data_IF_930373165183
#
_entry.id   IF_930373165183
#
_cell.length_a   1.000
_cell.length_b   1.000
_cell.length_c   1.000
_cell.angle_alpha   90.00
_cell.angle_beta   90.00
_cell.angle_gamma   90.00
#
_symmetry.space_group_name_H-M   'P 1'
#
loop_
_entity.id
_entity.type
_entity.pdbx_description
1 polymer ?
#
# COMPACT_ATOMS: atom_id res chain seq x y z
N UNK A 1 3.84 20.01 -7.78
CA UNK A 1 4.75 19.13 -7.67
C UNK A 1 4.39 17.75 -7.94
N UNK A 2 5.37 16.79 -8.69
CA UNK A 2 5.01 15.30 -8.57
C UNK A 2 5.35 14.67 -7.55
N UNK A 3 3.76 13.53 -7.21
CA UNK A 3 4.26 13.09 -6.40
C UNK A 3 4.98 11.71 -6.31
N UNK A 4 5.84 11.54 -5.48
CA UNK A 4 7.31 10.32 -5.76
C UNK A 4 6.64 9.26 -5.55
N UNK A 5 5.61 8.87 -4.89
CA UNK A 5 5.08 7.33 -4.40
C UNK A 5 3.25 7.55 -4.42
N UNK A 6 2.41 6.34 -4.57
CA UNK A 6 1.34 6.25 -4.55
C UNK A 6 1.49 5.32 -3.82
N UNK A 7 0.46 4.70 -2.58
CA UNK A 7 0.12 3.65 -1.66
C UNK A 7 -0.95 2.76 -2.11
N UNK A 8 -1.34 2.00 -2.51
CA UNK A 8 -2.72 1.66 -3.03
C UNK A 8 -3.14 0.18 -1.53
N UNK A 9 -3.61 0.37 -0.95
CA UNK A 9 -4.36 -0.54 0.32
C UNK A 9 -5.09 -1.26 -0.49
N UNK A 10 -5.16 -2.85 -0.05
CA UNK A 10 -6.45 -3.61 -0.92
C UNK A 10 -6.75 -4.26 0.87
N UNK A 11 -7.73 -4.28 1.24
CA UNK A 11 -8.16 -5.10 2.70
C UNK A 11 -9.19 -6.01 2.55
N UNK A 12 -9.20 -7.09 3.27
CA UNK A 12 -10.63 -8.25 3.69
C UNK A 12 -10.50 -8.69 4.71
N UNK A 13 -11.24 -8.20 5.55
CA UNK A 13 -11.33 -8.33 7.12
C UNK A 13 -10.34 -7.80 8.31
N UNK A 14 -9.39 -8.33 8.78
CA UNK A 14 -8.32 -7.72 9.28
C UNK A 14 -6.96 -7.89 8.47
N UNK A 15 -7.58 -8.38 7.40
CA UNK A 15 -6.15 -8.78 6.45
C UNK A 15 -6.23 -8.10 5.41
N UNK A 16 -4.86 -7.44 5.13
CA UNK A 16 -4.38 -5.87 4.03
C UNK A 16 -3.15 -6.54 3.44
N UNK A 17 -3.06 -5.55 2.73
CA UNK A 17 -1.90 -5.77 1.87
C UNK A 17 -1.54 -3.69 0.96
N UNK A 18 -0.63 -4.11 0.98
CA UNK A 18 0.01 -2.28 0.38
C UNK A 18 0.66 -2.42 -1.07
N UNK A 19 0.49 -1.81 -1.92
CA UNK A 19 1.20 -1.92 -3.43
C UNK A 19 1.62 -0.32 -3.09
N UNK A 20 2.83 -0.15 -3.26
CA UNK A 20 3.78 1.19 -3.96
C UNK A 20 3.56 0.99 -5.13
N UNK A 21 2.96 2.26 -6.23
CA UNK A 21 3.10 2.60 -7.37
C UNK A 21 4.08 3.72 -7.42
N UNK A 22 5.40 3.34 -7.97
CA UNK A 22 6.04 4.37 -8.70
C UNK A 22 5.88 5.20 -10.30
N UNK A 23 6.47 6.34 -10.30
CA UNK A 23 5.66 7.17 -11.59
C UNK A 23 6.50 6.03 -12.99
N UNK A 24 7.97 5.59 -12.33
CA UNK A 24 8.51 4.97 -13.21
C UNK A 24 7.98 3.63 -13.99
N UNK A 25 7.43 3.01 -12.90
CA UNK A 25 6.32 1.49 -13.16
C UNK A 25 5.39 2.03 -14.58
N UNK A 26 4.48 3.58 -13.90
CA UNK A 26 3.44 3.61 -14.63
C UNK A 26 1.86 2.40 -14.88
N UNK A 27 2.61 2.08 -13.97
CA UNK A 27 1.54 0.30 -13.76
C UNK A 27 1.56 0.33 -12.24
N UNK A 28 0.25 0.42 -11.77
CA UNK A 28 0.33 -0.70 -10.09
C UNK A 28 0.75 -2.09 -11.05
N UNK A 29 2.08 -2.46 -10.36
CA UNK A 29 2.30 -4.14 -10.87
C UNK A 29 1.46 -5.07 -10.82
N UNK A 30 0.51 -5.47 -11.56
CA UNK A 30 -0.98 -6.48 -11.59
C UNK A 30 -0.94 -6.42 -12.71
N UNK A 31 -0.06 -7.69 -13.75
CA UNK A 31 -0.01 -7.71 -15.31
C UNK A 31 -1.21 -8.61 -14.76
N UNK A 32 -2.50 -8.44 -13.82
CA UNK A 32 -3.81 -8.72 -14.25
C UNK A 32 -4.49 -8.15 -13.27
N UNK A 33 -5.37 -7.34 -14.32
CA UNK A 33 -6.98 -6.82 -14.16
C UNK A 33 -8.20 -8.09 -13.50
N UNK A 34 -7.30 -8.14 -12.34
CA UNK A 34 -8.25 -9.62 -11.14
C UNK A 34 -7.97 -8.28 -10.08
N UNK A 35 -9.48 -8.39 -9.68
CA UNK A 35 -9.93 -7.16 -8.82
C UNK A 35 -9.58 -7.70 -7.45
N UNK A 36 -9.07 -8.54 -6.96
CA UNK A 36 -8.32 -9.31 -6.14
C UNK A 36 -6.70 -9.36 -6.04
N UNK A 37 -6.39 -9.22 -4.74
CA UNK A 37 -4.98 -9.02 -4.62
C UNK A 37 -4.65 -10.75 -4.27
N UNK A 38 -3.30 -11.12 -5.25
CA UNK A 38 -2.69 -12.71 -5.08
C UNK A 38 -3.01 -13.50 -3.68
N UNK A 39 -3.35 -14.68 -3.25
CA UNK A 39 -2.90 -15.22 -1.88
C UNK A 39 -2.24 -14.96 -1.00
N UNK A 40 -0.53 -14.82 -1.80
CA UNK A 40 0.30 -14.58 -1.00
C UNK A 40 0.91 -12.93 -0.54
N UNK A 41 0.04 -12.07 -0.69
CA UNK A 41 0.14 -10.70 -0.70
C UNK A 41 -0.74 -10.00 0.52
N UNK A 42 -1.54 -11.28 1.04
CA UNK A 42 -2.54 -11.04 2.13
C UNK A 42 -1.75 -11.37 3.66
N UNK A 43 -0.74 -10.78 3.73
CA UNK A 43 0.27 -11.50 4.70
C UNK A 43 0.72 -10.12 5.50
N UNK A 44 -0.48 -9.33 6.16
CA UNK A 44 -0.24 -8.20 7.03
C UNK A 44 -1.99 -8.74 7.74
N UNK A 45 -2.12 -8.68 9.05
CA UNK A 45 -3.19 -8.52 10.07
C UNK A 45 -2.95 -6.83 10.84
N UNK A 46 -4.03 -6.22 10.72
CA UNK A 46 -3.96 -4.92 11.00
C UNK A 46 -4.52 -5.36 12.82
N UNK A 47 -4.80 -6.44 13.42
CA UNK A 47 -4.63 -6.82 14.81
C UNK A 47 -3.42 -7.48 14.96
N UNK A 48 -2.60 -7.06 14.18
CA UNK A 48 -0.85 -8.33 14.97
C UNK A 48 -0.33 -6.66 15.16
N UNK A 49 0.74 -6.82 15.90
CA UNK A 49 1.38 -5.54 15.83
C UNK A 49 2.36 -5.58 14.78
N UNK A 50 2.30 -6.43 13.59
CA UNK A 50 3.04 -6.40 12.89
C UNK A 50 2.57 -5.00 11.90
N UNK A 51 1.18 -5.46 11.28
CA UNK A 51 0.40 -5.01 10.54
C UNK A 51 -0.05 -3.66 11.06
N UNK A 52 -0.37 -3.18 12.44
CA UNK A 52 -0.54 -2.14 12.96
C UNK A 52 0.53 -1.07 12.46
N UNK A 53 1.96 -1.91 12.90
CA UNK A 53 3.21 -1.13 12.41
C UNK A 53 3.67 -0.31 11.03
N UNK A 54 3.14 -1.56 10.17
CA UNK A 54 3.41 -1.33 8.91
C UNK A 54 2.46 -0.07 8.25
N UNK A 55 1.36 -0.23 8.89
CA UNK A 55 0.23 1.02 8.25
C UNK A 55 0.35 2.12 8.62
N UNK A 56 0.74 2.34 10.12
CA UNK A 56 1.39 3.44 10.11
C UNK A 56 2.54 3.79 9.69
N UNK A 57 3.42 3.26 9.26
CA UNK A 57 4.61 3.68 8.90
C UNK A 57 4.03 3.77 7.18
N UNK A 58 3.26 3.17 7.05
CA UNK A 58 2.48 3.82 5.52
C UNK A 58 1.84 5.35 5.74
N UNK A 59 0.74 5.54 6.35
CA UNK A 59 0.38 6.46 6.92
C UNK A 59 1.29 7.43 7.15
N UNK A 60 2.49 7.60 8.03
CA UNK A 60 3.63 8.23 7.96
C UNK A 60 4.31 9.12 7.15
N UNK A 61 4.44 7.93 5.72
CA UNK A 61 5.15 8.57 4.72
C UNK A 61 4.30 9.20 4.05
N UNK A 62 2.97 8.95 3.88
CA UNK A 62 2.33 9.56 2.80
C UNK A 62 1.49 11.11 3.71
N UNK A 63 1.89 11.35 4.83
CA UNK A 63 2.10 12.81 5.62
C UNK A 63 3.24 13.41 5.49
N UNK A 64 4.17 12.77 5.38
CA UNK A 64 5.50 13.30 5.10
C UNK A 64 5.58 13.85 3.51
N UNK A 65 5.32 13.53 2.68
CA UNK A 65 4.82 13.57 0.92
C UNK A 65 3.77 14.84 1.19
N UNK A 66 2.88 14.73 1.88
CA UNK A 66 2.07 15.52 1.54
C UNK A 66 2.10 17.25 2.47
N UNK A 67 2.89 17.11 3.52
CA UNK A 67 3.73 18.54 3.73
C UNK A 67 4.67 18.84 2.96
N UNK A 68 5.46 18.67 2.32
CA UNK A 68 6.46 19.01 0.88
C UNK A 68 5.64 19.62 0.03
N UNK A 69 4.18 18.92 0.06
CA UNK A 69 3.14 19.27 -1.66
C UNK A 69 3.09 20.98 -1.65
#
# INVERSE_FOLDING_TARGET
MPIPMLYGPSAFGTQFCVYEYTPEGRSLLSDLVTNTAPRDRWNLDISELEGEARLKEVVGHIRQMVAKL
#
